data_IF_324829815300
#
_entry.id   IF_324829815300
#
_cell.length_a   1.000
_cell.length_b   1.000
_cell.length_c   1.000
_cell.angle_alpha   90.00
_cell.angle_beta   90.00
_cell.angle_gamma   90.00
#
_symmetry.space_group_name_H-M   'P 1'
#
loop_
_entity.id
_entity.type
_entity.pdbx_description
1 polymer ?
#
# COMPACT_ATOMS: atom_id res chain seq x y z
N UNK A 1 43.70 -74.29 -13.65
CA UNK A 1 42.95 -73.54 -13.51
C UNK A 1 43.21 -71.98 -12.84
N UNK A 2 43.90 -70.96 -13.91
CA UNK A 2 44.47 -69.78 -13.41
C UNK A 2 43.42 -69.40 -12.47
N UNK A 3 43.95 -68.60 -11.29
CA UNK A 3 43.02 -67.55 -10.38
C UNK A 3 43.59 -66.40 -10.56
N UNK A 4 42.06 -65.67 -11.04
CA UNK A 4 41.52 -64.61 -11.30
C UNK A 4 42.13 -63.49 -9.84
N UNK A 5 43.31 -62.51 -10.11
CA UNK A 5 43.53 -61.68 -9.26
C UNK A 5 42.49 -60.64 -8.56
N UNK A 6 41.85 -61.02 -7.54
CA UNK A 6 40.57 -59.49 -7.24
C UNK A 6 41.80 -58.89 -6.90
N UNK A 7 41.76 -57.61 -7.65
CA UNK A 7 41.98 -56.18 -7.99
C UNK A 7 41.21 -55.70 -6.47
N UNK A 8 42.55 -55.63 -5.58
CA UNK A 8 42.08 -54.59 -4.13
C UNK A 8 42.28 -53.15 -4.68
N UNK A 9 40.93 -52.51 -4.24
CA UNK A 9 41.18 -50.63 -4.67
C UNK A 9 42.47 -50.46 -4.05
N UNK A 10 43.52 -49.91 -4.44
CA UNK A 10 44.31 -48.90 -3.33
C UNK A 10 43.66 -47.61 -2.92
N UNK A 11 44.45 -47.09 -1.74
CA UNK A 11 43.90 -46.21 -0.73
C UNK A 11 44.03 -44.75 -1.21
N UNK A 12 44.87 -44.61 -2.13
CA UNK A 12 45.13 -43.23 -3.21
C UNK A 12 43.56 -43.01 -3.83
N UNK A 13 43.15 -44.28 -4.59
CA UNK A 13 41.79 -43.96 -5.60
C UNK A 13 40.33 -43.85 -4.52
N UNK A 14 40.57 -44.56 -3.71
CA UNK A 14 39.46 -44.03 -2.19
C UNK A 14 39.62 -43.04 -2.05
N UNK A 15 40.60 -42.19 -1.67
CA UNK A 15 40.88 -40.62 -1.26
C UNK A 15 40.67 -39.45 -2.09
N UNK A 16 41.09 -39.83 -3.65
CA UNK A 16 40.67 -39.29 -5.05
C UNK A 16 39.23 -39.54 -4.73
N UNK A 17 38.38 -40.40 -4.83
CA UNK A 17 37.05 -40.70 -5.08
C UNK A 17 36.37 -39.77 -3.95
N UNK A 18 37.13 -39.93 -2.54
CA UNK A 18 35.90 -39.43 -1.91
C UNK A 18 36.31 -37.90 -1.72
N UNK A 19 37.79 -37.05 -2.46
CA UNK A 19 37.70 -35.85 -2.10
C UNK A 19 37.15 -35.25 -3.68
N UNK A 20 36.63 -35.99 -4.51
CA UNK A 20 35.57 -35.42 -6.00
C UNK A 20 34.08 -35.74 -5.14
N UNK A 21 34.05 -36.65 -4.53
CA UNK A 21 32.23 -36.50 -3.76
C UNK A 21 31.94 -35.18 -3.33
N UNK A 22 33.11 -34.91 -2.28
CA UNK A 22 32.98 -33.89 -1.43
C UNK A 22 32.82 -32.28 -2.11
N UNK A 23 33.83 -32.39 -3.41
CA UNK A 23 33.70 -31.12 -4.56
C UNK A 23 32.47 -31.40 -5.07
N UNK A 24 31.85 -32.44 -5.33
CA UNK A 24 30.16 -32.61 -5.83
C UNK A 24 29.36 -31.99 -4.72
N UNK A 25 29.81 -32.53 -3.67
CA UNK A 25 27.95 -32.20 -2.37
C UNK A 25 28.25 -31.43 -2.06
N UNK A 26 29.24 -30.53 -2.28
CA UNK A 26 29.95 -29.11 -1.89
C UNK A 26 28.66 -28.05 -3.06
N UNK A 27 28.93 -28.41 -4.28
CA UNK A 27 28.74 -27.73 -4.90
C UNK A 27 26.99 -27.96 -5.27
N UNK A 28 26.45 -29.39 -4.92
CA UNK A 28 25.09 -29.36 -4.89
C UNK A 28 24.35 -28.58 -3.79
N UNK A 29 25.17 -28.39 -2.65
CA UNK A 29 24.61 -27.83 -1.45
C UNK A 29 24.38 -27.00 -1.74
N UNK A 30 24.93 -25.54 -2.37
CA UNK A 30 25.22 -24.42 -3.16
C UNK A 30 24.36 -23.75 -3.72
N UNK A 31 23.91 -24.93 -4.85
CA UNK A 31 22.53 -24.62 -5.34
C UNK A 31 21.48 -24.91 -5.01
N UNK A 32 21.13 -26.12 -4.03
CA UNK A 32 20.29 -26.15 -3.07
C UNK A 32 19.56 -24.60 -2.47
N UNK A 33 20.78 -24.61 -1.77
CA UNK A 33 20.67 -23.13 -0.82
C UNK A 33 20.13 -21.93 -1.86
N UNK A 34 20.78 -21.65 -2.85
CA UNK A 34 20.18 -20.66 -3.80
C UNK A 34 18.61 -20.91 -4.29
N UNK A 35 18.26 -22.15 -4.91
CA UNK A 35 16.69 -22.13 -5.14
C UNK A 35 16.11 -22.19 -3.76
N UNK A 36 16.57 -22.81 -2.53
CA UNK A 36 15.73 -22.45 -1.85
C UNK A 36 15.26 -20.72 -0.98
N UNK A 37 16.46 -19.95 -1.37
CA UNK A 37 16.70 -18.64 -0.73
C UNK A 37 15.72 -17.94 -2.10
N UNK A 38 15.66 -17.75 -2.97
CA UNK A 38 14.79 -17.94 -4.31
C UNK A 38 13.23 -18.40 -4.32
N UNK A 39 13.18 -19.65 -4.17
CA UNK A 39 11.85 -19.95 -3.61
C UNK A 39 11.17 -18.65 -2.42
N UNK A 40 11.65 -19.06 -1.28
CA UNK A 40 11.15 -17.77 -0.05
C UNK A 40 11.11 -16.26 -0.23
N UNK A 41 11.71 -16.21 -1.50
CA UNK A 41 12.02 -14.83 -1.78
C UNK A 41 10.29 -14.01 -2.29
N UNK A 42 10.43 -15.56 -3.63
CA UNK A 42 9.39 -15.23 -4.86
C UNK A 42 8.33 -15.66 -3.85
N UNK A 43 8.11 -16.62 -2.62
CA UNK A 43 6.54 -16.39 -1.65
C UNK A 43 6.58 -15.08 -1.14
N UNK A 44 7.59 -14.51 -0.55
CA UNK A 44 7.30 -12.73 -0.15
C UNK A 44 6.64 -12.49 -0.98
N UNK A 45 7.23 -12.12 -2.40
CA UNK A 45 6.94 -10.92 -3.25
C UNK A 45 5.37 -11.39 -3.45
N UNK A 46 5.32 -12.42 -3.27
CA UNK A 46 3.74 -12.96 -3.96
C UNK A 46 2.95 -12.81 -2.79
N UNK A 47 3.16 -12.60 -1.61
CA UNK A 47 2.03 -12.43 -0.61
C UNK A 47 2.34 -10.82 -0.28
N UNK A 48 3.26 -9.79 -0.91
CA UNK A 48 3.29 -8.27 -0.70
C UNK A 48 2.57 -7.78 -2.05
N UNK A 49 2.13 -8.91 -3.15
CA UNK A 49 1.58 -8.50 -4.06
C UNK A 49 -0.11 -8.68 -3.44
N UNK A 50 -0.19 -9.72 -3.44
CA UNK A 50 -1.78 -9.77 -2.57
C UNK A 50 -2.36 -9.65 -1.42
N UNK A 51 -1.19 -8.76 -0.69
CA UNK A 51 -1.61 -8.02 0.16
C UNK A 51 -1.98 -6.35 -0.43
N UNK A 52 -1.21 -6.00 -1.22
CA UNK A 52 -1.35 -4.51 -1.84
C UNK A 52 -2.44 -4.38 -2.66
N UNK A 53 -3.19 -5.91 -3.09
CA UNK A 53 -4.20 -5.93 -4.02
C UNK A 53 -5.03 -5.91 -3.23
N UNK A 54 -5.45 -6.07 -2.01
CA UNK A 54 -6.58 -6.57 -1.12
C UNK A 54 -6.66 -5.22 -0.64
N UNK A 55 -5.71 -4.08 -0.24
CA UNK A 55 -5.96 -2.69 0.37
C UNK A 55 -6.71 -2.18 -0.52
N UNK A 56 -5.88 -2.09 -2.27
CA UNK A 56 -6.54 -1.30 -3.19
C UNK A 56 -8.12 -1.78 -3.59
N UNK A 57 -8.84 -3.12 -2.92
CA UNK A 57 -9.79 -3.59 -3.36
C UNK A 57 -10.68 -2.39 -1.90
N UNK A 58 -10.26 -3.20 -0.72
CA UNK A 58 -10.88 -2.22 0.28
C UNK A 58 -10.76 -0.64 -0.13
N UNK A 59 -9.33 0.03 -0.45
CA UNK A 59 -9.52 1.46 -0.29
C UNK A 59 -10.86 1.62 -1.75
N UNK A 60 -10.61 0.65 -2.56
CA UNK A 60 -11.80 0.94 -3.97
C UNK A 60 -13.29 1.01 -3.21
N UNK A 61 -13.64 0.24 -2.28
CA UNK A 61 -14.49 -0.13 -1.92
C UNK A 61 -15.53 1.29 -0.91
N UNK A 62 -14.36 1.49 0.25
CA UNK A 62 -14.72 2.93 0.66
C UNK A 62 -15.05 4.09 -0.08
N UNK A 63 -13.63 3.95 -0.78
CA UNK A 63 -13.70 5.56 -1.61
C UNK A 63 -15.06 5.55 -2.37
N UNK A 64 -15.80 4.61 -2.75
CA UNK A 64 -16.63 4.20 -4.00
C UNK A 64 -18.07 4.52 -3.34
N UNK A 65 -17.62 4.69 -1.87
CA UNK A 65 -19.28 4.87 -1.20
C UNK A 65 -18.71 6.02 -0.49
N UNK A 66 -17.87 7.29 -1.02
CA UNK A 66 -17.71 8.30 -0.78
C UNK A 66 -18.68 9.32 -0.48
N UNK A 67 -19.04 10.05 0.39
CA UNK A 67 -20.43 10.99 0.34
C UNK A 67 -19.63 12.44 0.02
N UNK A 68 -20.43 13.41 0.03
CA UNK A 68 -20.52 14.85 0.44
C UNK A 68 -21.63 15.57 0.54
N UNK A 69 -21.61 16.38 1.64
CA UNK A 69 -22.80 17.26 1.80
C UNK A 69 -22.32 18.71 1.97
N UNK A 70 -22.97 19.80 0.75
CA UNK A 70 -22.65 21.31 0.56
C UNK A 70 -23.61 22.28 1.60
N UNK A 71 -23.74 21.64 2.61
CA UNK A 71 -25.30 22.44 3.18
C UNK A 71 -23.88 22.94 4.22
N UNK A 72 -25.00 24.40 4.50
CA UNK A 72 -24.71 25.49 4.88
C UNK A 72 -24.54 25.43 6.42
N UNK A 73 -25.16 24.18 7.04
CA UNK A 73 -25.18 24.32 8.43
C UNK A 73 -24.51 22.48 8.80
N UNK A 74 -24.07 21.65 8.00
CA UNK A 74 -23.52 20.41 8.07
C UNK A 74 -22.90 20.40 6.80
N UNK A 75 -20.76 20.21 7.13
CA UNK A 75 -20.30 20.05 5.44
C UNK A 75 -19.53 18.58 5.73
N UNK A 76 -19.31 17.75 4.46
CA UNK A 76 -19.02 16.99 4.53
C UNK A 76 -18.05 17.00 3.32
N UNK A 77 -16.85 16.60 3.74
CA UNK A 77 -15.22 17.05 2.96
C UNK A 77 -14.94 15.98 2.25
N UNK A 78 -14.69 15.97 0.90
CA UNK A 78 -13.12 14.91 0.04
C UNK A 78 -12.23 15.88 -0.26
N UNK A 79 -11.43 15.32 0.62
CA UNK A 79 -10.13 16.48 0.21
C UNK A 79 -8.76 15.26 -0.09
N UNK A 80 -7.86 15.67 -1.04
CA UNK A 80 -6.87 15.02 -1.03
C UNK A 80 -6.17 15.80 -1.48
N UNK A 81 -4.49 15.24 -2.04
CA UNK A 81 -3.22 15.57 -2.54
C UNK A 81 -2.74 14.26 -2.82
N UNK A 82 -1.31 13.81 -3.66
CA UNK A 82 -0.92 13.34 -4.54
C UNK A 82 -0.52 12.09 -3.45
N UNK A 83 -0.11 12.51 -1.80
CA UNK A 83 -0.02 11.17 -1.10
C UNK A 83 -0.63 10.64 -0.02
N UNK A 84 -2.02 11.74 -0.23
CA UNK A 84 -3.15 11.32 0.81
C UNK A 84 -4.57 12.10 -0.04
N UNK A 85 -5.28 11.13 0.69
CA UNK A 85 -7.08 10.99 0.52
C UNK A 85 -7.42 11.15 2.16
N UNK A 86 -8.53 11.92 2.42
CA UNK A 86 -9.46 11.93 3.28
C UNK A 86 -10.16 12.40 2.84
N UNK A 87 -11.90 11.44 3.52
CA UNK A 87 -13.17 11.59 3.30
C UNK A 87 -14.21 10.64 4.06
N UNK A 88 -15.12 11.03 3.39
CA UNK A 88 -16.35 10.69 4.73
C UNK A 88 -16.81 9.14 3.77
N UNK A 89 -17.60 8.20 4.30
CA UNK A 89 -18.19 7.08 4.05
C UNK A 89 -18.99 6.22 4.56
N UNK A 90 -20.57 5.67 4.66
CA UNK A 90 -20.79 4.98 5.53
C UNK A 90 -19.82 4.17 6.90
N UNK A 91 -20.32 3.59 7.48
CA UNK A 91 -20.27 2.52 8.52
C UNK A 91 -21.14 1.57 8.74
N UNK A 92 -20.48 0.45 9.11
CA UNK A 92 -21.27 -0.83 9.44
C UNK A 92 -22.36 0.07 11.03
N UNK A 93 -24.02 -0.16 10.97
CA UNK A 93 -24.26 0.50 12.12
C UNK A 93 -23.81 -0.66 13.12
N UNK A 94 -23.69 0.25 14.37
CA UNK A 94 -23.39 -0.53 15.84
C UNK A 94 -23.90 0.33 16.82
N UNK A 95 -24.38 -0.54 17.87
CA UNK A 95 -25.08 0.27 19.49
C UNK A 95 -23.90 1.52 19.62
N UNK A 96 -22.57 1.54 19.63
CA UNK A 96 -21.73 2.11 19.59
C UNK A 96 -21.47 3.26 19.42
N UNK A 97 -21.84 3.68 18.00
CA UNK A 97 -21.70 4.18 17.23
C UNK A 97 -22.65 5.71 17.31
N UNK A 98 -22.73 6.91 17.33
CA UNK A 98 -23.33 8.13 17.77
C UNK A 98 -24.15 8.28 15.83
N UNK A 99 -23.07 7.93 14.85
CA UNK A 99 -23.75 8.10 13.43
C UNK A 99 -23.30 6.79 12.54
N UNK A 100 -24.24 6.50 11.73
CA UNK A 100 -23.69 5.91 10.21
C UNK A 100 -22.24 5.81 9.36
N UNK A 101 -21.78 7.30 10.01
CA UNK A 101 -20.95 7.80 8.97
C UNK A 101 -19.26 7.14 9.52
N UNK A 102 -18.48 7.65 8.88
CA UNK A 102 -16.81 7.61 9.93
C UNK A 102 -16.30 8.23 8.46
N UNK A 103 -14.97 8.44 9.64
CA UNK A 103 -13.89 9.36 8.55
C UNK A 103 -12.71 8.50 8.22
N UNK A 104 -12.21 8.66 6.93
CA UNK A 104 -11.26 7.86 6.77
C UNK A 104 -10.21 8.57 5.94
N UNK A 105 -9.35 8.25 6.25
CA UNK A 105 -8.15 8.61 5.61
C UNK A 105 -6.86 7.58 5.27
N UNK A 106 -6.07 7.86 4.02
CA UNK A 106 -5.65 6.85 3.80
C UNK A 106 -4.05 7.83 3.08
N UNK A 107 -3.01 7.42 3.45
CA UNK A 107 -1.59 8.28 3.73
C UNK A 107 -0.77 6.89 3.55
N UNK A 108 0.55 7.45 2.62
CA UNK A 108 2.02 6.69 2.18
C UNK A 108 2.93 7.39 3.05
N UNK A 109 3.16 6.16 3.90
CA UNK A 109 4.17 6.31 5.15
C UNK A 109 5.55 6.01 3.99
N UNK A 110 6.13 7.26 3.46
CA UNK A 110 7.40 7.14 3.08
C UNK A 110 8.71 6.24 3.89
N UNK A 111 8.67 6.70 5.36
CA UNK A 111 9.77 6.27 6.55
C UNK A 111 9.56 4.80 6.69
N UNK A 112 8.26 4.20 6.47
CA UNK A 112 8.01 2.76 7.02
C UNK A 112 8.02 2.68 5.94
N UNK A 113 7.61 2.81 4.65
CA UNK A 113 7.42 1.93 2.87
C UNK A 113 6.29 1.48 3.39
N UNK A 114 4.85 2.01 3.77
CA UNK A 114 4.32 1.43 3.94
C UNK A 114 2.59 2.76 3.42
N UNK A 115 1.60 1.91 2.77
CA UNK A 115 0.61 2.31 2.68
C UNK A 115 -0.51 2.38 4.43
N UNK A 116 -0.82 3.88 5.26
CA UNK A 116 -1.51 3.30 6.11
C UNK A 116 -3.00 3.73 5.79
N UNK A 117 -3.62 3.17 6.91
CA UNK A 117 -5.61 3.78 6.70
C UNK A 117 -5.41 4.39 8.36
N UNK A 118 -6.51 5.55 8.59
CA UNK A 118 -6.92 5.80 9.22
C UNK A 118 -8.51 5.69 9.66
N UNK A 119 -9.01 5.83 10.22
CA UNK A 119 -10.10 4.82 10.52
C UNK A 119 -10.47 5.64 11.84
N UNK A 120 -12.14 6.62 11.65
CA UNK A 120 -12.76 7.00 12.96
C UNK A 120 -14.18 7.03 13.01
N UNK A 121 -14.80 6.61 13.41
CA UNK A 121 -16.60 6.72 13.95
C UNK A 121 -16.66 8.01 15.16
N UNK A 122 -17.65 8.56 15.17
CA UNK A 122 -18.38 8.94 16.42
C UNK A 122 -18.87 8.15 16.84
N UNK A 123 -18.70 8.28 18.45
CA UNK A 123 -19.10 7.74 19.42
C UNK A 123 -20.39 8.04 20.24
N UNK A 124 -20.05 9.79 20.42
CA UNK A 124 -20.99 11.05 21.15
C UNK A 124 -21.20 12.09 20.34
N UNK A 125 -21.89 12.71 21.15
CA UNK A 125 -22.26 14.01 20.54
C UNK A 125 -20.86 14.99 20.45
N UNK A 126 -19.83 14.59 21.03
CA UNK A 126 -18.42 15.46 20.84
C UNK A 126 -17.55 14.93 20.50
N UNK A 127 -17.53 13.93 20.02
CA UNK A 127 -16.25 13.16 19.00
C UNK A 127 -15.80 14.44 18.08
N UNK A 128 -14.10 14.57 18.83
CA UNK A 128 -13.48 15.13 18.14
C UNK A 128 -13.16 15.00 16.23
N UNK A 129 -13.89 13.98 15.74
CA UNK A 129 -13.39 13.28 14.13
C UNK A 129 -13.81 14.64 13.25
N UNK A 130 -12.81 14.95 12.92
CA UNK A 130 -12.42 16.26 12.46
C UNK A 130 -13.23 17.19 11.18
N UNK A 131 -14.40 16.45 11.27
CA UNK A 131 -15.30 17.30 9.71
C UNK A 131 -16.85 17.37 9.49
N UNK A 132 -17.38 16.27 10.21
CA UNK A 132 -18.60 16.48 10.50
C UNK A 132 -18.94 16.88 11.87
N UNK A 133 -19.49 17.97 11.35
CA UNK A 133 -20.00 19.13 12.38
C UNK A 133 -20.88 20.20 12.30
N UNK A 134 -21.63 20.92 12.74
CA UNK A 134 -22.62 21.67 12.60
C UNK A 134 -21.70 22.98 11.90
N UNK A 135 -22.41 23.45 11.23
CA UNK A 135 -21.99 24.78 10.47
C UNK A 135 -21.62 26.07 11.69
N UNK A 136 -20.64 26.89 11.62
CA UNK A 136 -20.26 27.83 12.85
C UNK A 136 -18.92 26.85 13.48
N UNK A 137 -18.43 25.74 13.52
CA UNK A 137 -17.68 25.30 14.12
C UNK A 137 -16.58 25.43 12.94
N UNK A 138 -15.80 25.89 13.42
CA UNK A 138 -14.26 26.08 12.40
C UNK A 138 -13.39 24.44 11.90
N UNK A 139 -14.25 23.75 10.60
CA UNK A 139 -13.74 23.06 10.29
C UNK A 139 -12.55 23.57 9.48
N UNK A 140 -11.28 23.49 10.24
CA UNK A 140 -9.68 24.02 9.69
C UNK A 140 -9.48 23.21 8.68
N UNK A 141 -9.09 23.99 6.94
CA UNK A 141 -8.83 22.76 6.05
C UNK A 141 -7.91 21.78 6.47
N UNK A 142 -8.57 20.25 6.30
CA UNK A 142 -7.99 19.32 6.50
C UNK A 142 -6.47 18.98 5.79
N UNK A 143 -5.64 18.82 7.46
CA UNK A 143 -4.73 18.25 7.77
C UNK A 143 -4.47 17.02 7.97
N UNK A 144 -4.11 16.06 7.31
CA UNK A 144 -4.54 14.61 7.34
C UNK A 144 -4.20 14.31 8.72
N UNK A 145 -4.62 13.42 9.18
CA UNK A 145 -4.78 12.59 10.76
C UNK A 145 -3.09 12.07 10.59
N UNK A 146 -1.95 13.19 10.62
CA UNK A 146 -0.66 12.96 11.04
C UNK A 146 -0.41 11.95 11.94
N UNK A 147 -1.46 11.53 12.60
CA UNK A 147 -1.24 10.69 14.23
C UNK A 147 -1.02 9.51 13.24
N UNK A 148 0.27 8.82 12.93
CA UNK A 148 0.48 7.45 13.29
C UNK A 148 -0.13 6.49 13.43
N UNK A 149 -0.15 6.79 14.71
CA UNK A 149 -0.21 5.35 15.93
C UNK A 149 -0.91 4.84 16.01
N UNK A 150 -2.39 6.07 15.71
CA UNK A 150 -3.62 5.08 15.35
C UNK A 150 -4.14 4.68 13.85
N UNK A 151 -3.26 4.71 13.21
CA UNK A 151 -3.86 4.18 11.99
C UNK A 151 -2.79 2.38 11.57
N UNK A 152 -3.97 1.47 11.57
CA UNK A 152 -3.13 0.72 10.68
C UNK A 152 -2.69 0.29 8.97
N UNK A 153 -1.84 -0.18 9.29
CA UNK A 153 -0.77 -0.19 8.25
C UNK A 153 -1.96 -1.68 7.23
N UNK A 154 -2.42 -1.00 5.87
CA UNK A 154 -2.80 -1.89 4.89
C UNK A 154 -1.69 -3.18 4.12
N UNK A 155 -0.79 -2.19 3.76
CA UNK A 155 0.60 -2.85 2.60
C UNK A 155 1.50 -2.65 3.12
N UNK A 156 2.48 -3.26 3.33
CA UNK A 156 4.43 -2.75 3.48
C UNK A 156 4.78 -3.09 1.82
N UNK A 157 6.32 -2.36 2.02
CA UNK A 157 6.88 -2.67 0.42
C UNK A 157 6.14 -1.98 -0.66
N UNK A 158 5.73 -0.98 0.06
CA UNK A 158 4.87 0.37 -1.03
C UNK A 158 6.02 1.36 -0.51
N UNK A 159 6.81 1.54 -1.97
CA UNK A 159 7.69 2.73 -2.30
C UNK A 159 6.82 4.10 -2.75
N UNK A 160 5.64 3.99 -3.05
CA UNK A 160 5.36 5.26 -3.83
C UNK A 160 3.77 5.13 -3.41
N UNK A 161 2.80 6.28 -3.15
CA UNK A 161 1.19 6.09 -3.47
C UNK A 161 0.91 7.35 -3.86
N UNK A 162 0.05 7.30 -5.00
CA UNK A 162 -0.60 8.19 -5.30
C UNK A 162 -1.69 8.15 -5.97
N UNK A 163 -2.33 9.53 -5.43
CA UNK A 163 -3.86 9.65 -6.15
C UNK A 163 -3.58 11.07 -6.69
N UNK A 164 -4.62 10.36 -7.98
CA UNK A 164 -5.15 11.63 -9.34
C UNK A 164 -6.50 11.80 -9.33
N UNK A 165 -7.35 13.05 -9.41
CA UNK A 165 -8.50 13.31 -9.39
C UNK A 165 -8.72 13.45 -10.68
N UNK A 166 -9.90 13.16 -11.34
CA UNK A 166 -10.51 13.62 -12.24
C UNK A 166 -12.04 14.63 -12.35
N UNK A 167 -12.18 16.00 -12.49
CA UNK A 167 -12.91 16.25 -12.94
C UNK A 167 -14.28 15.53 -13.15
N UNK A 168 -15.70 16.10 -13.59
CA UNK A 168 -16.59 15.40 -14.83
C UNK A 168 -16.30 15.79 -16.11
N UNK A 169 -14.97 16.95 -16.41
CA UNK A 169 -14.74 16.84 -18.06
C UNK A 169 -13.51 15.90 -18.03
N UNK A 170 -13.05 15.16 -17.33
CA UNK A 170 -11.82 14.39 -17.25
C UNK A 170 -10.57 15.03 -17.28
N UNK A 171 -10.38 16.25 -16.58
CA UNK A 171 -9.29 16.93 -16.75
C UNK A 171 -8.71 16.35 -15.19
N UNK A 172 -7.13 16.14 -15.40
CA UNK A 172 -6.72 15.60 -13.71
C UNK A 172 -5.76 16.57 -12.75
N UNK A 173 -6.51 16.20 -11.83
CA UNK A 173 -5.77 17.25 -11.06
C UNK A 173 -4.60 16.23 -9.96
N UNK A 174 -4.16 17.01 -8.98
CA UNK A 174 -2.86 16.50 -8.35
C UNK A 174 -3.40 16.63 -6.52
N UNK A 175 -4.76 17.31 -6.65
CA UNK A 175 -5.28 17.46 -5.37
C UNK A 175 -6.74 18.12 -5.50
N UNK A 176 -7.38 17.13 -4.09
CA UNK A 176 -9.00 17.65 -4.73
C UNK A 176 -9.52 17.98 -3.38
N UNK A 177 -10.60 19.53 -3.19
CA UNK A 177 -10.84 20.09 -2.12
C UNK A 177 -11.70 20.82 -2.97
N UNK A 178 -13.48 19.53 -2.07
CA UNK A 178 -14.64 19.64 -2.39
C UNK A 178 -15.98 20.99 -2.29
N UNK A 179 -14.71 21.99 -1.08
CA UNK A 179 -14.88 23.44 -0.26
C UNK A 179 -14.10 24.40 -1.23
N UNK A 180 -13.25 24.32 -2.28
CA UNK A 180 -12.70 25.09 -2.91
C UNK A 180 -14.02 25.99 -3.57
N UNK A 181 -13.79 27.17 -3.77
CA UNK A 181 -15.19 28.30 -4.13
C UNK A 181 -15.17 28.39 -5.17
N UNK A 182 -14.69 28.16 -5.94
CA UNK A 182 -14.92 28.12 -7.31
C UNK A 182 -16.00 27.88 -7.99
N UNK A 183 -16.70 26.61 -7.27
CA UNK A 183 -18.09 26.26 -8.07
C UNK A 183 -18.43 24.78 -7.36
N UNK A 184 -18.66 24.72 -6.24
CA UNK A 184 -19.19 23.98 -5.45
C UNK A 184 -18.63 22.62 -5.74
N UNK A 185 -17.73 22.51 -5.96
CA UNK A 185 -16.59 21.30 -6.55
C UNK A 185 -16.95 20.08 -6.06
N UNK A 186 -17.82 19.39 -7.14
CA UNK A 186 -18.35 17.92 -6.42
C UNK A 186 -17.55 17.13 -6.15
N UNK A 187 -17.81 15.66 -5.59
CA UNK A 187 -16.74 14.15 -5.48
C UNK A 187 -16.24 14.44 -6.59
N UNK A 188 -14.84 13.90 -7.04
CA UNK A 188 -14.20 13.94 -8.05
C UNK A 188 -14.92 12.91 -8.76
N UNK A 189 -15.05 12.74 -10.39
CA UNK A 189 -16.26 11.86 -10.85
C UNK A 189 -15.22 10.79 -10.90
N UNK A 190 -13.67 10.65 -10.87
CA UNK A 190 -12.64 9.24 -11.09
C UNK A 190 -11.43 9.87 -9.59
N UNK A 191 -11.02 8.59 -9.42
CA UNK A 191 -9.96 8.68 -8.54
C UNK A 191 -8.87 7.78 -9.43
N UNK A 192 -8.03 8.04 -9.94
CA UNK A 192 -6.80 7.33 -9.90
C UNK A 192 -5.81 6.85 -8.53
N UNK A 193 -5.91 5.51 -8.60
CA UNK A 193 -4.89 5.35 -7.37
C UNK A 193 -3.77 4.49 -7.82
N UNK A 194 -2.34 4.25 -7.73
CA UNK A 194 -1.06 3.83 -8.42
C UNK A 194 -0.75 3.54 -6.85
N UNK A 195 -0.10 2.17 -6.28
CA UNK A 195 0.48 1.85 -5.71
C UNK A 195 2.21 1.57 -6.18
N UNK A 196 3.54 1.54 -6.16
CA UNK A 196 4.35 1.27 -6.29
C UNK A 196 4.98 0.05 -5.14
N UNK A 197 5.40 -1.01 -5.74
CA UNK A 197 5.54 -1.68 -4.82
C UNK A 197 7.17 -2.32 -4.97
N UNK A 198 7.98 -2.61 -3.99
CA UNK A 198 9.10 -3.09 -4.73
C UNK A 198 9.74 -4.42 -3.49
N UNK A 199 10.70 -5.46 -4.14
CA UNK A 199 10.74 -6.56 -2.70
C UNK A 199 12.00 -5.69 -1.49
N UNK A 200 11.95 -6.42 -0.72
CA UNK A 200 12.81 -6.13 0.30
C UNK A 200 14.13 -6.06 -0.07
N UNK A 201 14.76 -6.42 -0.61
CA UNK A 201 16.09 -6.27 -1.10
C UNK A 201 15.90 -5.11 -1.59
N UNK A 202 15.41 -4.53 -2.37
CA UNK A 202 15.64 -3.16 -3.56
C UNK A 202 14.86 -2.26 -2.43
N UNK A 203 14.15 -2.81 -1.08
CA UNK A 203 13.63 -1.68 -0.99
C UNK A 203 15.03 -1.36 0.65
N UNK A 204 15.41 -2.33 0.57
CA UNK A 204 17.15 -2.10 1.62
C UNK A 204 17.74 -0.99 0.92
N UNK A 205 18.34 -0.88 -0.26
CA UNK A 205 18.52 -0.18 -1.13
C UNK A 205 17.98 1.43 -1.59
N UNK A 206 16.78 1.30 -1.24
CA UNK A 206 16.38 2.73 -1.96
C UNK A 206 17.22 3.97 -1.10
N UNK A 207 17.42 5.32 -1.54
CA UNK A 207 17.58 6.39 -0.56
C UNK A 207 16.67 6.77 0.19
N UNK A 208 16.76 7.26 1.23
CA UNK A 208 15.52 7.62 2.22
C UNK A 208 15.00 8.44 1.59
N UNK A 209 15.30 9.50 0.76
CA UNK A 209 14.60 10.73 0.32
C UNK A 209 14.77 10.78 -0.76
N UNK A 210 14.66 12.10 -1.44
CA UNK A 210 15.15 12.72 -2.80
C UNK A 210 15.07 12.20 -3.92
N UNK A 211 15.73 12.68 -5.05
CA UNK A 211 15.79 12.77 -6.46
C UNK A 211 16.12 11.31 -6.47
N UNK A 212 17.24 10.47 -5.66
CA UNK A 212 17.48 9.19 -6.35
C UNK A 212 16.48 8.27 -5.89
N UNK A 213 15.69 8.75 -4.89
CA UNK A 213 14.72 7.56 -4.36
C UNK A 213 13.82 7.93 -5.26
N UNK A 214 13.31 8.78 -6.07
CA UNK A 214 12.30 8.86 -7.60
C UNK A 214 12.85 7.95 -9.00
N UNK A 215 13.94 8.72 -9.05
CA UNK A 215 14.92 7.51 -10.18
C UNK A 215 14.86 6.32 -9.79
N UNK A 216 15.35 5.80 -8.42
CA UNK A 216 15.46 4.35 -8.12
C UNK A 216 13.60 3.58 -8.31
N UNK A 217 12.63 4.47 -7.73
CA UNK A 217 11.15 4.13 -7.87
C UNK A 217 11.00 3.99 -9.43
N UNK A 218 11.50 5.04 -10.18
CA UNK A 218 11.05 4.85 -11.19
C UNK A 218 11.38 3.35 -12.27
N UNK A 219 12.63 2.97 -11.94
CA UNK A 219 13.68 1.67 -12.68
C UNK A 219 13.24 0.63 -12.54
N UNK A 220 13.02 0.43 -10.82
CA UNK A 220 13.04 -0.80 -10.16
C UNK A 220 11.16 -1.17 -9.36
N UNK A 221 10.49 -0.36 -9.47
CA UNK A 221 9.22 -0.62 -8.67
C UNK A 221 8.14 -1.04 -9.89
N UNK A 222 7.58 -1.99 -9.08
CA UNK A 222 6.43 -2.73 -9.97
C UNK A 222 4.67 -1.76 -9.77
N UNK A 223 4.67 -0.96 -10.72
CA UNK A 223 3.40 0.06 -10.35
C UNK A 223 1.67 -1.08 -10.46
N UNK A 224 1.06 -0.89 -9.39
CA UNK A 224 -0.51 -1.27 -9.42
C UNK A 224 -1.32 -0.32 -8.92
N UNK A 225 -1.60 -0.27 -10.77
CA UNK A 225 -3.09 0.86 -10.89
C UNK A 225 -4.25 0.55 -10.57
N UNK A 226 -5.19 1.10 -9.83
CA UNK A 226 -6.53 0.97 -9.87
C UNK A 226 -7.54 2.44 -10.16
N UNK A 227 -8.61 2.34 -11.08
CA UNK A 227 -9.57 3.33 -11.66
C UNK A 227 -10.53 3.42 -10.68
N UNK A 228 -10.73 4.52 -10.13
CA UNK A 228 -12.22 4.19 -9.21
C UNK A 228 -13.19 5.27 -10.10
N UNK A 229 -14.14 4.91 -10.04
CA UNK A 229 -15.32 5.66 -10.56
C UNK A 229 -16.43 5.96 -9.44
N UNK A 230 -16.28 7.67 -8.95
CA UNK A 230 -17.28 7.27 -8.01
C UNK A 230 -18.36 7.78 -8.74
N UNK A 231 -19.70 7.11 -7.94
CA UNK A 231 -21.05 6.68 -8.35
C UNK A 231 -22.21 8.30 -8.21
N UNK A 232 -21.52 8.88 -6.82
CA UNK A 232 -22.00 10.29 -6.72
C UNK A 232 -21.26 11.45 -6.74
N UNK A 233 -20.65 11.62 -8.17
CA UNK A 233 -20.69 12.60 -8.88
C UNK A 233 -21.09 13.50 -9.64
N UNK A 234 -22.83 13.56 -9.70
CA UNK A 234 -23.45 14.29 -9.96
C UNK A 234 -23.85 15.92 -9.57
#
# INVERSE_FOLDING_TARGET
MPRALREAFTVLELLVATAILAVIVTLLFSIFERASNAWIAGEANVDRQRSARISLELLSREMSQAFITTSATQRILFVGNTNWVYFVAPVAPSSDLYSDLGEFSYIYDASANSLVRWYSAPTDTNSTAGTYGPAGRSVTPLTPVTNLAASSVLAEGVVGCTFQYYDAGGLGHFSWNSQASTNDNPLPSVVEISLLLVDSRTAAHLPASGTARTNAIAQFGRTNSMIIRLLNAQ
#
